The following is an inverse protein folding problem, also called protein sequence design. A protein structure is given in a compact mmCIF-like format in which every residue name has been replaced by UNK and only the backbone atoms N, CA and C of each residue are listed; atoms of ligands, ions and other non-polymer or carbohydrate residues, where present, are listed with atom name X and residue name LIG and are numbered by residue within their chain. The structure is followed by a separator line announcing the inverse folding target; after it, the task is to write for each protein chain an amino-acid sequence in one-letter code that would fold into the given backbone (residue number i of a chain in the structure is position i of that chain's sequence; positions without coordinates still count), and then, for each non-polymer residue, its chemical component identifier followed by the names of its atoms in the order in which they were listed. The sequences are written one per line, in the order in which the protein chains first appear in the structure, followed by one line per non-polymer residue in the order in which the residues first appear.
data_IF_787748777915
#
_entry.id   IF_787748777915
#
_cell.length_a   1.000
_cell.length_b   1.000
_cell.length_c   1.000
_cell.angle_alpha   90.00
_cell.angle_beta   90.00
_cell.angle_gamma   90.00
#
_symmetry.space_group_name_H-M   'P 1'
#
loop_
_entity.id
_entity.type
_entity.pdbx_description
1 polymer ?
#
# COMPACT_ATOMS: atom_id res chain seq x y z
N UNK A 1 13.99 -22.12 -10.36
CA UNK A 1 15.38 -22.20 -9.89
C UNK A 1 14.97 -20.57 -9.30
N UNK A 2 16.18 -19.85 -8.65
CA UNK A 2 15.94 -19.23 -7.60
C UNK A 2 15.84 -17.82 -9.46
N UNK A 3 14.67 -16.88 -9.21
CA UNK A 3 13.92 -16.34 -9.96
C UNK A 3 13.95 -14.76 -9.63
N UNK A 4 14.78 -14.73 -8.19
CA UNK A 4 15.33 -13.55 -7.59
C UNK A 4 16.41 -13.48 -6.80
N UNK A 5 17.51 -12.62 -6.83
CA UNK A 5 18.78 -12.52 -6.45
C UNK A 5 18.89 -11.46 -5.61
N UNK A 6 18.87 -11.38 -4.50
CA UNK A 6 18.82 -10.07 -3.29
C UNK A 6 20.58 -9.24 -3.64
N UNK A 7 20.99 -8.59 -3.96
CA UNK A 7 21.95 -7.95 -3.35
C UNK A 7 21.78 -6.24 -2.37
N UNK A 8 23.14 -7.01 -1.30
CA UNK A 8 22.81 -6.40 -0.41
C UNK A 8 24.25 -5.77 0.29
N UNK A 9 24.48 -4.80 0.66
CA UNK A 9 25.77 -4.42 1.78
C UNK A 9 25.63 -4.80 3.17
N UNK A 10 26.36 -6.02 3.96
CA UNK A 10 26.80 -6.11 5.05
C UNK A 10 26.47 -4.97 5.97
N UNK A 11 26.85 -4.08 5.30
CA UNK A 11 26.72 -2.44 6.74
C UNK A 11 25.79 -1.80 6.90
N UNK A 12 24.85 -1.95 5.83
CA UNK A 12 23.52 -1.62 5.86
C UNK A 12 22.36 -2.43 4.94
N UNK A 13 21.30 -2.50 5.49
CA UNK A 13 20.40 -3.06 4.63
C UNK A 13 20.45 -4.78 4.69
N UNK A 14 20.94 -5.11 5.93
CA UNK A 14 20.44 -6.55 5.83
C UNK A 14 19.71 -6.80 7.02
N UNK A 15 18.65 -6.04 7.62
CA UNK A 15 17.53 -6.41 8.01
C UNK A 15 16.45 -6.28 7.03
N UNK A 16 16.44 -5.34 5.98
CA UNK A 16 15.56 -4.98 4.50
C UNK A 16 15.72 -6.40 4.15
N UNK A 17 17.30 -7.07 3.90
CA UNK A 17 17.34 -7.94 3.17
C UNK A 17 16.82 -9.60 3.57
N UNK A 18 16.56 -9.38 4.93
CA UNK A 18 15.60 -10.39 5.38
C UNK A 18 14.81 -10.65 5.82
N UNK A 19 13.97 -9.05 5.71
CA UNK A 19 12.56 -9.44 5.61
C UNK A 19 12.17 -9.50 4.44
N UNK A 20 12.96 -8.88 2.99
CA UNK A 20 12.43 -9.35 1.39
C UNK A 20 12.55 -10.70 1.36
N UNK A 21 13.60 -11.17 2.14
CA UNK A 21 13.85 -12.68 1.84
C UNK A 21 12.76 -13.58 2.49
N UNK A 22 12.38 -13.44 3.62
CA UNK A 22 11.41 -14.23 4.44
C UNK A 22 9.72 -14.03 3.58
N UNK A 23 9.74 -12.56 3.43
CA UNK A 23 8.62 -12.49 2.74
C UNK A 23 8.30 -13.03 1.21
N UNK A 24 9.44 -12.78 0.45
CA UNK A 24 9.59 -13.71 -1.11
C UNK A 24 9.28 -15.11 -0.92
N UNK A 25 10.24 -15.58 -0.18
CA UNK A 25 10.64 -17.36 -0.17
C UNK A 25 9.48 -17.65 0.54
N UNK A 26 8.28 -17.14 1.58
CA UNK A 26 6.70 -17.01 1.89
C UNK A 26 6.10 -17.37 0.70
N UNK A 27 5.60 -16.08 0.04
CA UNK A 27 5.19 -15.98 -0.84
C UNK A 27 5.37 -16.99 -2.36
N UNK A 28 6.71 -16.87 -2.73
CA UNK A 28 6.86 -17.60 -3.95
C UNK A 28 7.25 -19.08 -3.63
N UNK A 29 8.18 -19.12 -2.81
CA UNK A 29 8.72 -20.24 -2.37
C UNK A 29 10.21 -20.36 -2.13
N UNK A 30 10.48 -21.35 -1.60
CA UNK A 30 12.15 -21.04 -1.28
C UNK A 30 13.17 -21.00 -2.22
N UNK A 31 12.86 -21.71 -3.31
CA UNK A 31 13.70 -22.27 -4.29
C UNK A 31 13.70 -20.92 -5.49
N UNK A 32 12.73 -19.83 -4.98
CA UNK A 32 12.49 -18.76 -5.88
C UNK A 32 13.12 -17.53 -5.51
N UNK A 33 14.19 -17.34 -4.15
CA UNK A 33 14.56 -16.46 -4.36
C UNK A 33 15.77 -16.80 -3.15
N UNK A 34 17.37 -15.89 -3.95
CA UNK A 34 18.50 -16.38 -3.84
C UNK A 34 19.37 -15.35 -2.72
N UNK A 35 19.68 -15.26 -1.60
CA UNK A 35 19.86 -14.39 -0.09
C UNK A 35 21.55 -15.10 -0.19
N UNK A 36 22.65 -14.63 -0.26
CA UNK A 36 23.83 -15.22 -0.40
C UNK A 36 23.96 -16.12 0.83
N UNK A 37 24.20 -15.15 2.36
CA UNK A 37 23.76 -15.57 3.42
C UNK A 37 22.71 -16.61 4.24
N UNK A 38 22.05 -16.99 3.19
CA UNK A 38 21.08 -18.18 3.55
C UNK A 38 21.43 -19.30 2.34
N UNK A 39 21.50 -19.20 0.99
CA UNK A 39 21.65 -20.04 -0.41
C UNK A 39 22.49 -20.60 -0.25
N UNK A 40 24.12 -20.30 0.15
CA UNK A 40 25.51 -21.01 0.06
C UNK A 40 25.76 -21.67 0.92
N UNK A 41 25.55 -23.41 0.94
CA UNK A 41 26.56 -24.25 1.57
C UNK A 41 27.65 -23.71 1.80
N UNK A 42 27.52 -23.89 3.72
CA UNK A 42 29.20 -23.93 4.44
C UNK A 42 30.05 -24.61 3.51
N UNK A 43 31.01 -24.31 2.76
CA UNK A 43 32.42 -25.05 2.08
C UNK A 43 32.23 -24.78 0.70
N UNK A 44 30.83 -24.02 -0.20
CA UNK A 44 31.21 -24.47 -1.46
C UNK A 44 31.85 -22.85 -1.11
N UNK A 45 32.71 -22.58 -2.64
CA UNK A 45 33.27 -20.93 -3.12
C UNK A 45 32.71 -20.28 -3.29
N UNK A 46 31.95 -19.18 -2.22
CA UNK A 46 31.22 -18.44 -2.36
C UNK A 46 30.73 -17.31 -3.95
N UNK A 47 32.26 -17.16 -4.18
CA UNK A 47 32.42 -16.51 -5.57
C UNK A 47 31.67 -17.15 -6.65
N UNK A 48 32.09 -18.25 -6.74
CA UNK A 48 31.47 -18.87 -8.43
C UNK A 48 29.73 -19.22 -7.58
N UNK A 49 29.52 -19.26 -6.37
CA UNK A 49 27.98 -19.51 -6.34
C UNK A 49 27.54 -18.26 -6.74
N UNK A 50 27.50 -17.22 -6.18
CA UNK A 50 27.24 -15.34 -6.09
C UNK A 50 27.10 -15.49 -7.97
N UNK A 51 28.03 -15.95 -8.62
CA UNK A 51 28.21 -15.45 -9.66
C UNK A 51 26.94 -16.50 -10.59
N UNK A 52 26.82 -18.14 -10.12
CA UNK A 52 25.62 -18.77 -10.71
C UNK A 52 24.34 -18.07 -10.26
N UNK A 53 24.53 -17.65 -9.22
CA UNK A 53 23.05 -17.11 -8.37
C UNK A 53 22.65 -16.08 -9.20
N UNK A 54 23.59 -14.50 -9.52
CA UNK A 54 23.09 -13.89 -10.61
C UNK A 54 22.88 -14.40 -11.43
N UNK A 55 23.48 -15.25 -12.51
CA UNK A 55 23.67 -15.58 -14.04
C UNK A 55 22.45 -15.93 -14.03
N UNK A 56 21.59 -16.65 -13.24
CA UNK A 56 20.36 -17.76 -12.93
C UNK A 56 18.69 -17.17 -12.74
N UNK A 57 19.12 -15.66 -12.01
CA UNK A 57 17.57 -15.12 -11.85
C UNK A 57 17.15 -14.40 -13.13
N UNK A 58 16.06 -13.94 -12.83
CA UNK A 58 15.50 -13.05 -13.49
C UNK A 58 15.33 -11.44 -13.32
N UNK A 59 15.47 -11.63 -12.27
CA UNK A 59 15.84 -9.80 -11.10
C UNK A 59 16.81 -10.38 -10.39
N UNK A 60 16.86 -8.66 -10.04
CA UNK A 60 17.81 -8.93 -8.80
C UNK A 60 17.50 -7.67 -8.40
N UNK A 61 17.23 -7.48 -6.95
CA UNK A 61 16.73 -6.55 -5.88
C UNK A 61 17.96 -6.16 -5.75
N UNK A 62 18.62 -4.70 -5.95
CA UNK A 62 19.58 -4.03 -5.27
C UNK A 62 19.05 -3.06 -4.13
N UNK A 63 19.62 -3.01 -2.65
CA UNK A 63 19.05 -2.73 -1.95
C UNK A 63 19.98 -1.50 -1.47
N UNK A 64 19.35 -0.71 -1.63
CA UNK A 64 20.09 0.59 -1.69
C UNK A 64 19.99 1.17 -0.10
N UNK A 65 20.84 1.45 0.72
CA UNK A 65 20.90 2.36 2.37
C UNK A 65 20.74 3.86 1.81
N UNK A 66 20.90 4.48 2.60
CA UNK A 66 21.40 6.17 2.73
C UNK A 66 23.34 6.16 2.56
N UNK A 67 23.84 5.64 3.37
CA UNK A 67 25.27 5.25 2.77
C UNK A 67 25.79 4.35 1.91
N UNK A 68 25.19 3.98 1.22
CA UNK A 68 25.51 2.71 0.25
C UNK A 68 26.19 3.08 -1.02
N UNK A 69 26.66 4.70 -1.56
CA UNK A 69 27.26 5.01 -2.57
C UNK A 69 28.85 5.23 -1.78
N UNK A 70 28.64 5.37 -0.32
CA UNK A 70 29.67 6.28 0.31
C UNK A 70 30.59 5.37 1.26
N UNK A 71 29.87 3.77 1.38
CA UNK A 71 30.36 2.83 2.12
C UNK A 71 32.24 2.75 1.86
N UNK A 72 32.84 3.09 3.16
CA UNK A 72 34.36 3.12 2.92
C UNK A 72 34.48 1.24 2.75
N UNK A 73 35.78 1.08 1.62
CA UNK A 73 36.50 -0.31 1.36
C UNK A 73 37.03 -0.74 2.36
N UNK A 74 36.80 -1.98 3.26
CA UNK A 74 37.23 -2.30 4.34
C UNK A 74 39.14 -2.61 4.11
N UNK A 75 39.64 -3.04 2.98
CA UNK A 75 41.01 -2.60 2.77
C UNK A 75 41.52 -1.61 2.84
N UNK A 76 40.76 -0.54 1.97
CA UNK A 76 41.48 0.47 1.39
C UNK A 76 40.72 1.86 1.98
N UNK A 77 40.98 2.71 3.29
CA UNK A 77 40.16 2.87 4.17
C UNK A 77 40.47 4.95 3.44
N UNK A 78 39.14 5.51 3.11
CA UNK A 78 39.04 6.90 2.40
C UNK A 78 38.95 6.93 1.08
N UNK A 79 38.55 5.49 0.61
CA UNK A 79 37.85 5.54 -0.57
C UNK A 79 36.39 4.44 -0.91
N UNK A 80 36.08 4.91 -1.46
CA UNK A 80 34.78 4.60 -1.70
C UNK A 80 34.80 2.97 -2.05
N UNK A 81 33.65 1.53 -1.41
CA UNK A 81 33.77 0.66 -1.87
C UNK A 81 34.05 0.26 -3.45
N UNK A 82 32.88 1.11 -4.13
CA UNK A 82 32.15 1.19 -5.54
C UNK A 82 33.24 0.96 -5.93
N UNK A 83 33.99 2.53 -5.85
CA UNK A 83 34.88 2.67 -6.88
C UNK A 83 36.44 1.60 -7.08
N UNK A 84 36.29 -0.21 -6.23
CA UNK A 84 36.82 -0.95 -6.45
C UNK A 84 36.60 -2.10 -7.40
N UNK A 85 37.24 -3.03 -8.36
CA UNK A 85 36.82 -3.96 -8.56
C UNK A 85 35.97 -5.29 -7.99
N UNK A 86 36.73 -5.04 -6.73
CA UNK A 86 36.61 -6.05 -5.53
C UNK A 86 35.69 -5.91 -4.88
N UNK A 87 34.88 -5.05 -4.88
CA UNK A 87 33.25 -4.81 -4.01
C UNK A 87 32.89 -5.58 -4.59
N UNK A 88 32.13 -6.59 -3.80
CA UNK A 88 30.35 -7.49 -4.08
C UNK A 88 29.59 -7.18 -5.16
N UNK A 89 29.23 -6.01 -3.87
CA UNK A 89 28.21 -4.84 -4.37
C UNK A 89 28.03 -5.05 -5.85
N UNK A 90 29.14 -4.27 -6.36
CA UNK A 90 29.50 -3.82 -7.37
C UNK A 90 29.43 -4.99 -8.37
N UNK A 91 30.15 -5.78 -8.45
CA UNK A 91 30.08 -7.42 -9.42
C UNK A 91 29.27 -7.55 -9.33
N UNK A 92 28.33 -7.83 -8.60
CA UNK A 92 27.13 -8.57 -8.74
C UNK A 92 26.08 -7.89 -9.47
N UNK A 93 25.78 -6.34 -9.24
CA UNK A 93 25.02 -5.74 -10.35
C UNK A 93 25.98 -5.55 -11.86
N UNK A 94 27.41 -5.20 -11.75
CA UNK A 94 28.12 -5.61 -13.17
C UNK A 94 27.76 -6.84 -13.72
N UNK A 95 27.45 -7.97 -13.42
CA UNK A 95 27.06 -9.43 -13.68
C UNK A 95 25.67 -9.37 -13.97
N UNK A 96 24.68 -8.84 -13.12
CA UNK A 96 23.27 -8.60 -13.94
C UNK A 96 23.01 -8.27 -15.11
N UNK A 97 23.72 -6.64 -15.48
CA UNK A 97 23.58 -6.18 -16.36
C UNK A 97 24.23 -7.13 -17.85
N UNK A 98 25.37 -7.71 -17.69
CA UNK A 98 26.18 -7.92 -18.33
C UNK A 98 25.45 -9.48 -19.13
N UNK A 99 24.63 -9.88 -18.07
CA UNK A 99 23.75 -11.60 -18.54
C UNK A 99 22.38 -10.83 -18.55
N UNK A 100 21.88 -9.87 -19.04
CA UNK A 100 20.88 -9.20 -18.73
C UNK A 100 19.38 -9.56 -18.11
N UNK A 101 19.98 -9.58 -17.03
CA UNK A 101 18.61 -9.53 -15.86
C UNK A 101 18.44 -8.15 -15.51
N UNK A 102 16.97 -8.02 -15.08
CA UNK A 102 16.37 -6.76 -14.76
C UNK A 102 16.64 -6.60 -13.32
N UNK A 103 17.06 -4.97 -12.96
CA UNK A 103 17.96 -4.56 -12.04
C UNK A 103 16.82 -3.80 -11.42
N UNK A 104 16.27 -4.35 -10.11
CA UNK A 104 15.01 -3.36 -9.75
C UNK A 104 16.02 -2.71 -8.26
N UNK A 105 16.11 -1.47 -8.14
CA UNK A 105 16.83 -0.40 -7.21
C UNK A 105 15.74 -0.70 -6.06
N UNK A 106 16.09 -0.96 -5.04
CA UNK A 106 15.07 -0.79 -3.49
C UNK A 106 15.62 -0.01 -2.60
N UNK A 107 15.05 1.53 -2.65
CA UNK A 107 15.34 2.23 -1.43
C UNK A 107 15.03 2.09 -0.01
N UNK A 108 16.32 1.81 0.22
CA UNK A 108 16.18 0.98 1.86
C UNK A 108 15.92 2.44 2.84
N UNK A 109 14.55 2.78 3.71
CA UNK A 109 14.82 4.06 4.30
C UNK A 109 13.97 5.32 3.64
N UNK A 110 13.40 6.10 4.65
CA UNK A 110 12.83 7.29 4.38
C UNK A 110 14.10 8.17 4.05
N UNK A 111 15.07 8.44 4.09
CA UNK A 111 15.68 9.24 3.60
C UNK A 111 16.94 8.94 2.52
N UNK A 112 16.88 7.64 2.24
CA UNK A 112 17.53 7.50 0.87
C UNK A 112 16.86 8.31 -0.41
N UNK A 113 17.40 8.67 -0.99
CA UNK A 113 17.45 9.66 -2.13
C UNK A 113 17.56 8.61 -3.72
N UNK A 114 17.36 9.53 -4.77
CA UNK A 114 17.85 8.70 -5.96
C UNK A 114 19.23 8.17 -6.00
N UNK A 115 20.06 7.25 -6.59
CA UNK A 115 21.13 7.33 -7.43
C UNK A 115 21.45 8.40 -8.19
N UNK A 116 22.43 8.90 -7.73
CA UNK A 116 23.39 10.52 -8.53
C UNK A 116 24.15 9.69 -9.21
N UNK A 117 23.99 9.51 -10.96
CA UNK A 117 24.96 8.37 -11.66
C UNK A 117 26.01 9.07 -12.02
N UNK A 118 26.26 10.38 -10.81
CA UNK A 118 27.84 10.98 -11.46
C UNK A 118 28.77 10.43 -10.00
N UNK A 119 27.70 9.68 -9.17
CA UNK A 119 28.39 9.19 -8.24
C UNK A 119 28.61 7.43 -8.16
N UNK A 120 28.13 7.16 -9.38
CA UNK A 120 28.16 5.43 -9.69
C UNK A 120 29.46 5.53 -10.58
N UNK A 121 30.37 4.09 -10.85
CA UNK A 121 31.50 3.80 -11.26
C UNK A 121 30.04 3.61 -12.71
N UNK A 122 30.99 3.78 -14.01
CA UNK A 122 30.73 3.98 -15.14
C UNK A 122 29.80 2.59 -15.65
N UNK A 123 30.95 0.90 -15.37
CA UNK A 123 29.82 -0.03 -14.91
C UNK A 123 29.03 -0.27 -15.04
N UNK A 124 28.54 0.41 -13.65
CA UNK A 124 26.85 0.32 -13.05
C UNK A 124 26.32 1.58 -13.26
N UNK A 125 26.46 2.86 -13.94
CA UNK A 125 25.56 4.31 -14.07
C UNK A 125 24.47 3.60 -14.57
N UNK A 126 23.96 2.64 -15.28
CA UNK A 126 22.60 2.33 -15.60
C UNK A 126 21.83 2.10 -14.60
N UNK A 127 22.12 1.80 -13.33
CA UNK A 127 21.50 1.33 -12.03
C UNK A 127 20.33 2.78 -11.73
N UNK A 128 21.44 4.11 -11.90
CA UNK A 128 20.78 5.13 -11.38
C UNK A 128 19.47 5.91 -12.42
N UNK A 129 19.19 5.00 -13.62
CA UNK A 129 17.94 4.82 -14.60
C UNK A 129 17.22 3.67 -14.62
N UNK A 130 17.27 2.76 -13.65
CA UNK A 130 16.35 1.70 -13.15
C UNK A 130 15.21 2.37 -12.41
N UNK A 131 14.08 2.12 -12.52
CA UNK A 131 12.63 2.31 -12.06
C UNK A 131 12.59 1.48 -10.54
N UNK A 132 13.03 2.43 -9.36
CA UNK A 132 13.06 1.78 -8.38
C UNK A 132 11.72 1.84 -7.58
N UNK A 133 11.88 1.13 -6.29
CA UNK A 133 10.83 0.96 -5.21
C UNK A 133 11.58 1.28 -3.99
N UNK A 134 10.39 1.74 -3.05
CA UNK A 134 11.17 2.22 -1.58
C UNK A 134 10.78 1.15 -0.34
N UNK A 135 11.35 0.48 0.32
CA UNK A 135 11.10 0.14 1.57
C UNK A 135 11.37 0.30 2.65
N UNK A 136 10.64 0.99 3.43
CA UNK A 136 11.01 1.26 4.94
C UNK A 136 10.15 -0.07 6.16
N UNK A 137 10.87 -0.29 7.07
CA UNK A 137 10.24 -0.93 8.41
C UNK A 137 9.38 -0.65 9.01
N UNK A 138 8.71 0.78 8.76
CA UNK A 138 7.63 1.35 9.40
C UNK A 138 6.62 0.65 8.58
N UNK A 139 6.16 0.48 7.07
CA UNK A 139 5.40 0.40 5.77
C UNK A 139 5.61 -0.87 5.89
N UNK A 140 6.34 -1.44 6.19
CA UNK A 140 7.33 -3.15 5.88
C UNK A 140 6.17 -4.01 4.77
N UNK A 141 5.20 -4.35 6.14
CA UNK A 141 3.74 -5.13 5.11
C UNK A 141 3.11 -4.80 4.00
N UNK A 142 3.57 -3.39 3.84
CA UNK A 142 2.86 -2.58 2.39
C UNK A 142 3.80 -2.54 1.62
N UNK A 143 4.92 -2.47 1.38
CA UNK A 143 6.02 -2.17 0.53
C UNK A 143 6.63 -3.61 0.14
N UNK A 144 6.56 -4.39 1.15
CA UNK A 144 6.98 -6.10 0.40
C UNK A 144 6.21 -6.37 -0.02
N UNK A 145 4.11 -6.22 0.33
CA UNK A 145 3.18 -6.61 -0.72
C UNK A 145 3.51 -6.19 -2.26
N UNK A 146 4.15 -4.81 -2.54
CA UNK A 146 3.77 -3.86 -3.80
C UNK A 146 5.04 -4.50 -4.28
N UNK A 147 6.17 -4.84 -4.01
CA UNK A 147 7.30 -4.98 -4.36
C UNK A 147 7.38 -6.83 -4.42
N UNK A 148 6.31 -7.72 -4.19
CA UNK A 148 6.25 -8.94 -4.59
C UNK A 148 4.88 -8.81 -5.76
N UNK A 149 4.07 -7.97 -5.52
CA UNK A 149 3.15 -7.77 -6.95
C UNK A 149 3.98 -7.48 -7.98
N UNK A 150 4.91 -6.27 -8.13
CA UNK A 150 5.53 -5.91 -9.30
C UNK A 150 6.36 -6.87 -9.52
N UNK A 151 7.41 -8.04 -8.21
CA UNK A 151 8.03 -8.83 -8.65
C UNK A 151 7.27 -10.21 -10.04
N UNK A 152 5.77 -10.49 -9.62
CA UNK A 152 4.93 -11.49 -9.84
C UNK A 152 4.08 -10.67 -11.75
N UNK A 153 4.06 -9.58 -11.78
CA UNK A 153 3.47 -8.73 -12.75
C UNK A 153 4.89 -9.11 -14.19
N UNK A 154 6.16 -8.67 -13.40
CA UNK A 154 7.68 -8.39 -14.14
C UNK A 154 7.76 -10.65 -14.50
N UNK A 155 7.76 -11.37 -13.63
CA UNK A 155 8.67 -12.50 -14.01
C UNK A 155 7.35 -14.04 -14.09
N UNK A 156 6.83 -13.89 -15.19
CA UNK A 156 5.81 -15.11 -15.36
C UNK A 156 6.19 -16.65 -13.84
N UNK A 157 7.06 -16.82 -13.83
CA UNK A 157 7.64 -18.09 -12.93
C UNK A 157 6.97 -17.72 -11.15
N UNK A 158 7.20 -16.15 -11.35
CA UNK A 158 6.75 -15.61 -9.86
C UNK A 158 4.84 -15.52 -10.07
N UNK A 159 4.93 -15.15 -10.86
CA UNK A 159 3.11 -14.88 -11.43
C UNK A 159 2.92 -16.46 -10.76
N UNK A 160 3.51 -17.51 -11.62
CA UNK A 160 2.95 -19.03 -11.85
C UNK A 160 3.38 -19.45 -10.09
N UNK A 161 3.64 -19.15 -8.99
CA UNK A 161 4.37 -19.53 -8.00
C UNK A 161 3.32 -19.19 -6.86
N UNK A 162 2.88 -17.76 -7.09
CA UNK A 162 2.17 -16.67 -6.24
C UNK A 162 1.51 -17.40 -5.48
N UNK A 163 1.29 -17.65 -3.66
CA UNK A 163 0.80 -17.78 -3.35
C UNK A 163 -0.34 -16.94 -2.18
N UNK A 164 -0.40 -15.96 -2.76
CA UNK A 164 -0.93 -14.22 -2.66
C UNK A 164 0.11 -13.81 -1.54
N UNK A 165 -0.39 -12.43 -1.22
CA UNK A 165 0.09 -11.97 0.00
C UNK A 165 -0.47 -12.59 1.13
N UNK A 166 0.16 -12.31 2.53
CA UNK A 166 0.07 -13.12 4.28
C UNK A 166 -1.30 -12.22 4.23
N UNK A 167 -2.69 -13.65 4.50
CA UNK A 167 -3.58 -13.31 5.47
C UNK A 167 -3.49 -12.87 6.37
N UNK A 168 -2.20 -12.36 6.94
CA UNK A 168 -2.54 -11.24 8.03
C UNK A 168 -2.15 -10.19 7.62
N UNK A 169 -0.94 -10.17 6.42
CA UNK A 169 -0.47 -8.61 5.86
C UNK A 169 -2.66 -8.00 5.77
N UNK A 170 -3.68 -8.53 5.24
CA UNK A 170 -4.80 -8.08 4.58
C UNK A 170 -5.72 -7.70 5.66
N UNK A 171 -5.45 -8.31 6.81
CA UNK A 171 -6.26 -8.02 7.92
C UNK A 171 -5.91 -6.72 8.83
N UNK A 172 -4.15 -6.41 8.69
CA UNK A 172 -3.78 -5.42 9.83
C UNK A 172 -3.34 -4.15 8.96
N UNK A 173 -4.03 -3.34 8.28
CA UNK A 173 -4.43 -2.03 8.25
C UNK A 173 -5.47 -1.49 9.31
N UNK A 174 -4.71 -1.24 11.01
CA UNK A 174 -6.13 -0.21 11.65
C UNK A 174 -5.85 1.26 10.67
N UNK A 175 -6.92 1.77 10.22
CA UNK A 175 -6.79 3.43 9.85
C UNK A 175 -6.01 3.99 10.63
N UNK A 176 -4.73 4.38 9.46
CA UNK A 176 -3.95 5.24 10.19
C UNK A 176 -4.52 6.17 11.26
N UNK A 177 -4.20 6.16 12.39
CA UNK A 177 -3.93 7.84 13.41
C UNK A 177 -3.47 8.60 12.89
N UNK A 178 -4.25 9.70 12.48
CA UNK A 178 -3.01 11.00 12.21
C UNK A 178 -2.16 11.18 13.51
N UNK A 179 -1.07 11.61 13.20
CA UNK A 179 -0.04 12.10 14.09
C UNK A 179 -0.95 13.32 15.23
N UNK A 180 -0.63 13.78 16.64
CA UNK A 180 -1.05 14.80 17.59
C UNK A 180 -0.53 15.94 16.82
N UNK A 181 -1.35 16.95 16.52
CA UNK A 181 -0.65 18.76 16.98
C UNK A 181 -1.53 19.25 15.65
N UNK A 182 -2.61 19.57 15.19
CA UNK A 182 -3.42 21.14 15.25
C UNK A 182 -4.45 21.62 14.67
N UNK A 183 -4.96 22.13 15.63
CA UNK A 183 -6.41 22.57 15.51
C UNK A 183 -7.88 21.51 15.46
N UNK A 184 -8.67 22.08 16.38
CA UNK A 184 -9.76 21.57 16.98
C UNK A 184 -10.83 21.41 15.86
N UNK A 185 -11.53 20.46 15.78
CA UNK A 185 -12.93 20.51 15.42
C UNK A 185 -13.88 19.29 15.00
N UNK A 186 -14.39 18.28 15.77
CA UNK A 186 -15.13 17.60 15.75
C UNK A 186 -15.04 16.16 14.76
N UNK A 187 -15.52 15.03 14.69
CA UNK A 187 -15.04 13.26 14.35
C UNK A 187 -15.80 13.44 12.97
N UNK A 188 -15.68 13.57 11.96
CA UNK A 188 -16.50 13.34 10.86
C UNK A 188 -15.98 11.73 10.24
N UNK A 189 -17.48 11.10 10.17
CA UNK A 189 -17.59 9.52 9.27
C UNK A 189 -17.48 9.83 8.11
N UNK A 190 -16.57 8.97 7.63
CA UNK A 190 -16.76 8.61 6.11
C UNK A 190 -17.32 7.39 5.57
N UNK A 191 -17.99 7.80 5.02
CA UNK A 191 -18.76 7.33 4.35
C UNK A 191 -18.79 6.83 2.46
N UNK A 192 -18.15 5.48 2.52
CA UNK A 192 -17.86 5.19 1.07
C UNK A 192 -19.23 4.30 0.43
N UNK A 193 -19.69 5.19 -0.41
CA UNK A 193 -20.82 4.36 -1.32
C UNK A 193 -21.80 4.85 -1.81
N UNK A 194 -22.01 6.36 -0.85
CA UNK A 194 -23.28 6.92 -1.32
C UNK A 194 -23.35 7.87 -2.71
N UNK A 195 -24.28 7.10 -3.02
CA UNK A 195 -24.54 7.97 -4.58
C UNK A 195 -25.59 8.80 -3.91
N UNK A 196 -25.64 10.49 -4.51
CA UNK A 196 -26.49 11.36 -4.00
C UNK A 196 -26.26 11.86 -2.55
N UNK A 197 -25.69 13.59 -3.52
CA UNK A 197 -25.22 14.55 -2.64
C UNK A 197 -25.76 15.58 -2.21
N UNK A 198 -25.90 15.58 -0.74
CA UNK A 198 -26.51 16.10 0.60
C UNK A 198 -25.56 17.18 0.39
N UNK A 199 -25.69 18.69 0.17
CA UNK A 199 -24.29 19.88 0.68
C UNK A 199 -24.38 20.04 1.63
N UNK A 200 -23.11 20.93 2.15
CA UNK A 200 -22.31 21.30 3.24
C UNK A 200 -23.47 21.27 5.23
N UNK A 201 -23.65 19.73 5.87
CA UNK A 201 -24.37 20.49 6.95
C UNK A 201 -23.33 20.96 8.27
N UNK A 202 -23.50 21.32 8.71
CA UNK A 202 -23.04 22.39 10.10
C UNK A 202 -23.94 22.29 11.02
N UNK A 203 -23.88 21.87 12.24
CA UNK A 203 -24.38 21.66 13.50
C UNK A 203 -24.38 20.39 14.32
N UNK A 204 -25.20 20.21 15.50
CA UNK A 204 -25.16 18.89 16.03
C UNK A 204 -26.61 17.93 15.26
N UNK A 205 -26.12 17.51 14.42
CA UNK A 205 -27.09 16.77 13.67
C UNK A 205 -27.78 15.80 14.37
N UNK A 206 -28.57 15.26 14.19
CA UNK A 206 -29.57 14.30 14.61
C UNK A 206 -29.43 13.21 13.69
N UNK A 207 -30.77 12.37 13.11
CA UNK A 207 -30.63 11.41 12.18
C UNK A 207 -30.63 11.61 10.62
N UNK A 208 -29.66 11.13 9.77
CA UNK A 208 -30.18 11.76 8.43
C UNK A 208 -30.26 10.64 7.54
N UNK A 209 -31.04 10.22 6.81
CA UNK A 209 -31.66 9.42 5.62
C UNK A 209 -31.94 10.04 4.52
N UNK A 210 -30.64 9.12 3.57
CA UNK A 210 -30.79 9.32 2.68
C UNK A 210 -31.34 8.63 0.90
N UNK A 211 -31.83 7.21 1.44
CA UNK A 211 -32.39 6.85 0.80
C UNK A 211 -32.89 5.83 1.55
N UNK A 212 -34.39 5.43 1.05
CA UNK A 212 -35.07 4.70 2.10
C UNK A 212 -36.01 3.31 0.94
N UNK A 213 -35.42 2.38 0.84
CA UNK A 213 -35.78 1.23 0.25
C UNK A 213 -37.02 -0.16 1.49
N UNK A 214 -37.48 0.34 2.08
CA UNK A 214 -38.33 0.05 3.23
C UNK A 214 -38.64 1.12 4.15
N UNK A 215 -40.01 0.41 4.93
CA UNK A 215 -40.58 1.73 5.90
C UNK A 215 -39.23 1.11 7.40
N UNK A 216 -39.16 2.74 7.98
CA UNK A 216 -38.37 2.91 9.16
C UNK A 216 -38.75 4.25 9.76
N UNK A 217 -38.72 3.59 11.04
CA UNK A 217 -38.68 4.28 12.44
C UNK A 217 -37.66 5.43 12.36
N UNK A 218 -37.84 6.96 12.51
CA UNK A 218 -36.42 7.74 12.68
C UNK A 218 -36.55 8.52 14.22
N UNK A 219 -37.64 7.17 15.01
CA UNK A 219 -38.03 8.00 16.01
C UNK A 219 -38.85 8.99 16.35
N UNK A 220 -38.92 9.91 17.88
CA UNK A 220 -39.85 10.84 17.94
C UNK A 220 -39.43 12.24 17.65
N UNK A 221 -39.61 13.50 16.71
CA UNK A 221 -39.10 14.54 16.84
C UNK A 221 -39.63 14.96 15.17
N UNK A 222 -39.50 16.18 15.13
CA UNK A 222 -39.63 17.29 14.09
C UNK A 222 -38.83 16.90 12.82
N UNK A 223 -39.47 16.57 11.61
CA UNK A 223 -39.10 15.77 10.61
C UNK A 223 -39.40 16.82 9.17
N UNK A 224 -38.16 17.47 8.96
CA UNK A 224 -38.18 18.58 7.84
C UNK A 224 -38.05 17.46 6.74
N UNK A 225 -38.75 18.07 5.70
CA UNK A 225 -38.56 17.73 4.09
C UNK A 225 -38.40 18.56 3.38
N UNK A 226 -36.99 18.43 2.80
CA UNK A 226 -36.73 19.70 1.70
C UNK A 226 -36.99 19.44 0.03
N UNK A 227 -37.71 20.04 -0.39
CA UNK A 227 -38.10 19.98 -1.47
C UNK A 227 -37.14 20.11 -2.60
N UNK A 228 -36.97 19.45 -3.81
CA UNK A 228 -35.86 19.58 -4.83
C UNK A 228 -36.61 20.17 -6.15
N UNK A 229 -35.54 21.34 -6.37
CA UNK A 229 -36.17 22.74 -7.28
C UNK A 229 -34.99 22.03 -8.29
N UNK A 230 -35.71 21.31 -9.60
CA UNK A 230 -34.71 21.16 -10.89
C UNK A 230 -34.50 22.51 -11.37
N UNK A 231 -33.21 23.19 -11.14
CA UNK A 231 -32.35 23.86 -12.10
C UNK A 231 -30.89 24.18 -11.61
N UNK A 232 -29.93 24.70 -12.64
CA UNK A 232 -28.63 25.10 -12.55
C UNK A 232 -28.66 26.29 -11.05
N UNK A 233 -28.99 26.12 -10.14
CA UNK A 233 -28.19 27.22 -9.29
C UNK A 233 -27.57 26.28 -7.89
N UNK A 234 -26.29 26.56 -7.56
CA UNK A 234 -25.54 26.41 -6.35
C UNK A 234 -26.51 27.10 -5.09
N UNK A 235 -27.08 26.74 -4.31
CA UNK A 235 -27.25 26.61 -2.91
C UNK A 235 -28.69 25.76 -2.75
N UNK A 236 -28.36 24.72 -2.03
CA UNK A 236 -29.63 23.63 -1.64
C UNK A 236 -29.64 24.33 -0.43
N UNK A 237 -30.65 23.90 0.40
CA UNK A 237 -31.34 24.20 1.49
C UNK A 237 -30.88 24.52 3.04
N UNK A 238 -30.50 25.46 3.27
CA UNK A 238 -29.85 25.71 4.40
C UNK A 238 -30.50 25.70 5.54
N UNK A 239 -30.48 24.12 6.31
CA UNK A 239 -31.19 23.74 7.53
C UNK A 239 -30.93 24.37 9.03
N UNK A 240 -31.09 25.32 9.58
CA UNK A 240 -30.85 25.58 10.76
C UNK A 240 -31.46 25.33 11.77
N UNK A 241 -31.60 23.85 12.68
CA UNK A 241 -32.34 23.59 13.62
C UNK A 241 -31.68 22.23 13.49
N UNK A 242 -32.32 21.90 15.62
CA UNK A 242 -32.10 20.35 15.81
C UNK A 242 -33.47 19.51 15.05
N UNK A 243 -33.70 19.18 13.73
CA UNK A 243 -34.52 18.53 13.40
C UNK A 243 -33.90 17.07 12.46
N UNK A 244 -34.80 16.28 12.28
CA UNK A 244 -34.27 14.91 11.41
C UNK A 244 -35.11 15.76 10.19
N UNK A 245 -33.77 15.50 9.03
CA UNK A 245 -33.90 16.18 8.15
C UNK A 245 -34.01 14.60 6.66
N UNK A 246 -35.25 14.43 5.86
CA UNK A 246 -35.19 13.72 4.91
C UNK A 246 -35.12 13.84 3.31
N UNK A 247 -34.27 13.70 2.59
CA UNK A 247 -34.32 14.59 1.46
C UNK A 247 -33.76 12.58 0.18
N UNK A 248 -34.80 12.48 -0.89
CA UNK A 248 -35.06 11.81 -1.86
C UNK A 248 -35.58 11.68 -2.75
N UNK A 249 -36.32 10.84 -3.83
CA UNK A 249 -36.75 11.52 -4.51
C UNK A 249 -37.90 10.06 -4.32
N UNK A 250 -39.04 10.89 -4.55
CA UNK A 250 -40.34 9.96 -4.42
C UNK A 250 -40.66 9.44 -6.08
N UNK A 251 -39.97 7.74 -6.29
CA UNK A 251 -40.68 7.14 -6.92
C UNK A 251 -41.22 6.14 -6.70
N UNK A 252 -42.62 6.14 -6.03
CA UNK A 252 -43.60 5.24 -6.30
C UNK A 252 -45.27 5.81 -5.79
N UNK A 253 -45.91 5.65 -5.86
CA UNK A 253 -47.30 6.16 -6.06
C UNK A 253 -47.88 5.43 -4.44
N UNK A 254 -48.16 7.17 -3.71
CA UNK A 254 -48.61 6.81 -2.46
C UNK A 254 -50.12 5.62 -2.39
N UNK A 255 -50.29 4.75 -2.01
CA UNK A 255 -51.36 3.94 -1.48
C UNK A 255 -51.58 3.80 -0.50
N UNK A 256 -52.69 4.25 -0.12
CA UNK A 256 -53.39 4.36 1.41
C UNK A 256 -54.45 3.70 1.46
N UNK A 257 -54.26 2.47 1.59
CA UNK A 257 -55.50 1.27 2.28
C UNK A 257 -55.76 1.53 3.20
N UNK A 258 -57.19 1.80 3.70
CA UNK A 258 -57.72 2.12 5.14
C UNK A 258 -58.70 1.10 5.14
N UNK A 259 -57.91 0.56 6.42
CA UNK A 259 -58.52 -0.78 7.22
C UNK A 259 -59.90 -0.44 7.91
N UNK A 260 -60.54 -1.14 7.88
CA UNK A 260 -61.94 -0.90 8.18
C UNK A 260 -62.30 -0.26 9.86
N UNK A 261 -62.80 0.82 10.03
CA UNK A 261 -63.17 1.10 10.94
C UNK A 261 -63.49 0.39 12.52
N UNK A 262 -62.69 0.29 13.69
CA UNK A 262 -63.01 -0.11 14.66
C UNK A 262 -64.18 0.47 15.25
N UNK A 263 -65.68 -0.01 15.55
CA UNK A 263 -67.14 -0.04 16.25
C UNK A 263 -66.36 0.42 17.59
N UNK A 264 -66.98 1.84 18.04
CA UNK A 264 -67.06 2.05 19.56
C UNK A 264 -68.50 1.16 20.40
N UNK A 265 -68.21 0.36 21.20
CA UNK A 265 -68.72 -0.46 22.13
C UNK A 265 -68.77 1.17 23.08
N UNK A 266 -70.29 1.38 23.17
CA UNK A 266 -70.98 2.12 24.08
C UNK A 266 -71.60 1.10 24.84
N UNK A 267 -71.52 1.49 26.14
CA UNK A 267 -72.26 0.76 27.04
C UNK A 267 -72.33 2.00 28.47
N UNK A 268 -73.66 2.02 28.33
CA UNK A 268 -74.13 3.37 29.43
C UNK A 268 -74.98 2.09 30.86
N UNK A 269 -74.79 2.57 31.32
CA UNK A 269 -75.40 1.77 33.15
C UNK A 269 -74.60 1.04 33.97
#
# INVERSE_FOLDING_TARGET
MPEIFINYRTSEGKDAAYALYHELTRRFGDRMVFLAAQSIPAGENYNDALTKGVRRSSVLLALIGHGWTDTVHPARPGTRALDHEDDWVRREIEEAFAHGVAVMPVLVGRNTEQLDPRRLPESIVALADCQYMRFTLRTARHDLALIGDQLAKQVPELAAADRGPDPAATAAEPPAEPAPGADDTAPGMHNTGQSGGIGNISGRIGTVVGEANAPFHTGSGDLVSGDRVDGDQINGPQVTGDGNIVGGSDHGGIDQNFGPARRRRENDR
#
